data_IF_122234971988
#
_entry.id   IF_122234971988
#
_cell.length_a   1.000
_cell.length_b   1.000
_cell.length_c   1.000
_cell.angle_alpha   90.00
_cell.angle_beta   90.00
_cell.angle_gamma   90.00
#
_symmetry.space_group_name_H-M   'P 1'
#
loop_
_entity.id
_entity.type
_entity.pdbx_description
1 polymer ?
#
# COMPACT_ATOMS: atom_id res chain seq x y z
N UNK A 1 -31.86 -34.70 31.17
CA UNK A 1 -31.63 -33.62 31.03
C UNK A 1 -30.53 -33.73 32.79
N UNK A 2 -29.72 -33.60 31.84
CA UNK A 2 -28.86 -32.29 30.80
C UNK A 2 -27.32 -32.16 30.44
N UNK A 3 -27.52 -32.41 28.70
CA UNK A 3 -26.58 -32.31 28.47
C UNK A 3 -26.25 -30.75 28.01
N UNK A 4 -25.49 -30.28 29.13
CA UNK A 4 -24.60 -28.63 28.89
C UNK A 4 -24.27 -28.68 28.00
N UNK A 5 -23.89 -28.49 26.48
CA UNK A 5 -23.10 -27.92 25.66
C UNK A 5 -22.25 -26.77 26.01
N UNK A 6 -21.45 -26.76 26.60
CA UNK A 6 -20.68 -25.23 27.00
C UNK A 6 -20.03 -24.81 25.33
N UNK A 7 -20.42 -24.19 24.30
CA UNK A 7 -19.66 -24.13 22.63
C UNK A 7 -18.88 -23.10 23.34
N UNK A 8 -17.53 -23.26 23.62
CA UNK A 8 -16.26 -21.84 23.92
C UNK A 8 -16.39 -21.48 22.65
N UNK A 9 -16.75 -20.04 22.85
CA UNK A 9 -17.16 -18.89 21.69
C UNK A 9 -15.68 -18.50 21.44
N UNK A 10 -14.84 -18.51 20.63
CA UNK A 10 -13.73 -18.15 19.98
C UNK A 10 -13.88 -16.40 20.07
N UNK A 11 -12.62 -16.23 20.71
CA UNK A 11 -12.49 -14.56 20.45
C UNK A 11 -12.84 -13.96 19.34
N UNK A 12 -13.55 -13.20 19.38
CA UNK A 12 -13.67 -11.83 17.73
C UNK A 12 -12.25 -11.70 17.57
N UNK A 13 -11.38 -11.72 16.45
CA UNK A 13 -10.60 -10.98 15.84
C UNK A 13 -10.79 -9.60 15.68
N UNK A 14 -10.49 -8.66 16.80
CA UNK A 14 -10.55 -6.98 16.42
C UNK A 14 -10.07 -7.00 15.21
N UNK A 15 -10.61 -6.41 14.03
CA UNK A 15 -9.83 -6.49 12.82
C UNK A 15 -9.34 -5.06 13.26
N UNK A 16 -8.55 -4.02 12.25
CA UNK A 16 -7.69 -2.83 12.28
C UNK A 16 -9.48 -2.00 12.02
N UNK A 17 -9.32 -1.07 12.77
CA UNK A 17 -10.31 0.10 13.40
C UNK A 17 -10.85 0.35 12.20
N UNK A 18 -11.75 1.04 11.49
CA UNK A 18 -11.96 2.00 10.63
C UNK A 18 -11.46 2.87 10.21
N UNK A 19 -11.42 3.93 9.17
CA UNK A 19 -10.31 5.28 8.84
C UNK A 19 -11.80 6.08 9.20
N UNK A 20 -11.12 7.31 9.67
CA UNK A 20 -11.75 8.56 9.53
C UNK A 20 -13.09 8.64 8.64
N UNK A 21 -13.88 9.64 8.58
CA UNK A 21 -14.56 9.63 7.34
C UNK A 21 -14.03 10.41 6.63
N UNK A 22 -14.15 10.29 5.31
CA UNK A 22 -13.28 11.25 4.35
C UNK A 22 -11.57 10.80 4.28
N UNK A 23 -11.61 9.99 4.91
CA UNK A 23 -9.58 9.73 4.66
C UNK A 23 -9.53 8.54 4.05
N UNK A 24 -8.50 8.28 2.94
CA UNK A 24 -8.35 7.07 2.13
C UNK A 24 -6.94 6.99 3.02
N UNK A 25 -7.03 5.76 3.38
CA UNK A 25 -5.65 5.06 4.13
C UNK A 25 -4.19 4.43 2.99
N UNK A 26 -5.17 4.14 1.98
CA UNK A 26 -4.45 4.32 0.55
C UNK A 26 -4.67 5.02 -0.68
N UNK A 27 -3.77 5.60 -1.05
CA UNK A 27 -3.97 6.72 -2.53
C UNK A 27 -3.18 5.73 -3.16
N UNK A 28 -4.03 4.81 -3.90
CA UNK A 28 -3.56 4.08 -5.15
C UNK A 28 -3.36 4.86 -6.17
N UNK A 29 -2.32 5.12 -6.92
CA UNK A 29 -2.37 6.02 -8.56
C UNK A 29 -1.84 4.80 -9.51
N UNK A 30 -2.68 5.02 -10.77
CA UNK A 30 -2.31 4.40 -11.89
C UNK A 30 -1.81 5.38 -12.88
N UNK A 31 -0.46 5.44 -13.33
CA UNK A 31 0.07 6.06 -14.62
C UNK A 31 -0.04 5.14 -15.87
N UNK A 32 0.32 5.52 -16.32
CA UNK A 32 1.19 5.49 -18.14
C UNK A 32 2.12 5.63 -18.42
N UNK A 33 3.34 4.56 -19.01
CA UNK A 33 4.66 5.36 -19.58
C UNK A 33 4.92 3.97 -21.06
N UNK A 34 5.53 4.92 -21.16
CA UNK A 34 6.31 4.09 -22.69
C UNK A 34 7.43 3.17 -21.83
N UNK A 35 7.80 2.58 -23.04
CA UNK A 35 8.76 1.06 -22.75
C UNK A 35 9.98 1.41 -22.18
N UNK A 36 10.42 2.53 -23.16
CA UNK A 36 11.86 3.58 -22.73
C UNK A 36 11.89 4.14 -21.31
N UNK A 37 10.66 4.67 -20.96
CA UNK A 37 10.64 4.77 -19.44
C UNK A 37 10.31 3.90 -18.24
N UNK A 38 9.49 2.92 -18.85
CA UNK A 38 9.61 1.89 -17.97
C UNK A 38 11.07 0.92 -18.09
N UNK A 39 11.86 0.87 -18.55
CA UNK A 39 12.95 0.15 -18.61
C UNK A 39 14.28 1.20 -17.77
N UNK A 40 14.17 2.12 -17.56
CA UNK A 40 14.47 3.60 -16.90
C UNK A 40 14.47 3.27 -15.30
N UNK A 41 12.74 3.53 -15.22
CA UNK A 41 12.44 3.18 -13.99
C UNK A 41 13.10 1.89 -13.34
N UNK A 42 13.05 0.50 -14.14
CA UNK A 42 13.76 -0.67 -13.48
C UNK A 42 14.96 -0.74 -13.42
N UNK A 43 15.31 -0.09 -14.04
CA UNK A 43 17.10 0.07 -13.95
C UNK A 43 17.45 0.83 -12.44
N UNK A 44 17.03 1.83 -12.62
CA UNK A 44 16.81 2.77 -10.79
C UNK A 44 16.03 2.19 -9.89
N UNK A 45 15.51 1.12 -9.81
CA UNK A 45 14.89 0.05 -8.84
C UNK A 45 15.77 -0.65 -8.64
N UNK A 46 16.33 -0.96 -9.51
CA UNK A 46 17.33 -2.06 -9.44
C UNK A 46 18.96 -1.63 -8.89
N UNK A 47 19.36 -0.39 -9.34
CA UNK A 47 20.71 0.53 -8.95
C UNK A 47 20.14 0.10 -7.10
N UNK A 48 19.07 0.88 -7.11
CA UNK A 48 18.67 1.09 -5.27
C UNK A 48 18.76 0.24 -4.74
N UNK A 49 18.73 -1.12 -5.35
CA UNK A 49 18.01 -2.45 -4.24
C UNK A 49 16.07 -1.85 -4.29
N UNK A 50 15.51 -1.34 -4.78
CA UNK A 50 14.16 -1.13 -4.13
C UNK A 50 13.70 -1.92 -5.32
N UNK A 51 11.68 -2.05 -4.84
CA UNK A 51 10.89 -2.35 -5.76
C UNK A 51 10.37 -0.87 -6.46
N UNK A 52 10.20 -0.97 -8.00
CA UNK A 52 9.65 -0.13 -9.10
C UNK A 52 8.58 0.86 -8.49
N UNK A 53 7.23 0.71 -7.69
CA UNK A 53 6.51 1.17 -6.79
C UNK A 53 7.17 2.49 -5.85
N UNK A 54 7.91 1.79 -5.83
CA UNK A 54 9.46 2.54 -4.42
C UNK A 54 9.56 4.07 -5.10
N UNK A 55 10.62 3.48 -5.77
CA UNK A 55 10.98 4.00 -7.22
C UNK A 55 10.48 5.11 -7.66
N UNK A 56 9.33 4.74 -8.18
CA UNK A 56 8.24 5.37 -8.41
C UNK A 56 7.49 6.68 -7.95
N UNK A 57 7.40 6.42 -6.67
CA UNK A 57 6.94 7.14 -5.58
C UNK A 57 8.39 8.29 -5.07
N UNK A 58 8.95 8.04 -5.02
CA UNK A 58 10.57 8.41 -4.39
C UNK A 58 10.41 9.46 -6.03
N UNK A 59 10.43 9.10 -7.00
CA UNK A 59 11.05 10.34 -8.06
C UNK A 59 9.66 11.25 -8.34
N UNK A 60 8.16 10.80 -7.55
CA UNK A 60 6.89 11.79 -7.48
C UNK A 60 7.10 12.54 -6.41
N UNK A 61 7.36 12.11 -5.63
CA UNK A 61 7.51 12.62 -3.78
C UNK A 61 8.69 13.84 -4.46
N UNK A 62 9.69 14.05 -4.75
CA UNK A 62 10.98 14.57 -5.29
C UNK A 62 10.44 15.40 -6.19
N UNK A 63 9.49 15.29 -6.77
CA UNK A 63 9.48 16.34 -7.50
C UNK A 63 8.41 17.44 -7.59
N UNK A 64 7.01 17.08 -6.91
CA UNK A 64 6.19 17.34 -6.19
C UNK A 64 6.56 18.66 -5.05
N UNK A 65 8.04 18.04 -4.32
CA UNK A 65 8.42 19.02 -2.69
C UNK A 65 8.95 19.87 -3.89
N UNK A 66 9.94 19.86 -4.53
CA UNK A 66 10.55 20.98 -5.55
C UNK A 66 9.51 21.91 -6.39
N UNK A 67 8.66 21.39 -6.05
CA UNK A 67 7.49 22.68 -6.96
C UNK A 67 6.30 23.69 -5.84
N UNK A 68 6.91 22.98 -4.03
CA UNK A 68 5.90 23.90 -3.40
C UNK A 68 7.32 24.88 -2.89
#
# INVERSE_FOLDING_TARGET
MDSSDKEARSPRRRGRPPAPPGVSRNHRVVTFVNDAEFERLHELARRDDETLSMAAYRLLTKELNAQQ
#
